data_IF_603689982676
#
_entry.id   IF_603689982676
#
_cell.length_a   1.000
_cell.length_b   1.000
_cell.length_c   1.000
_cell.angle_alpha   90.00
_cell.angle_beta   90.00
_cell.angle_gamma   90.00
#
_symmetry.space_group_name_H-M   'P 1'
#
loop_
_entity.id
_entity.type
_entity.pdbx_description
1 polymer ?
#
# COMPACT_ATOMS: atom_id res chain seq x y z
N UNK A 1 26.92 -5.31 24.56
CA UNK A 1 25.86 -5.88 23.80
C UNK A 1 24.58 -5.13 23.19
N UNK A 2 24.59 -4.80 22.12
CA UNK A 2 23.22 -4.22 21.54
C UNK A 2 22.44 -5.36 21.67
N UNK A 3 21.42 -4.27 21.59
CA UNK A 3 19.75 -5.05 21.92
C UNK A 3 18.72 -4.20 21.19
N UNK A 4 18.68 -4.16 19.60
CA UNK A 4 17.75 -2.76 19.00
C UNK A 4 16.41 -3.49 19.56
N UNK A 5 15.56 -2.54 19.29
CA UNK A 5 14.45 -2.29 20.24
C UNK A 5 13.41 -2.86 18.78
N UNK A 6 13.75 -2.31 18.03
CA UNK A 6 12.56 -2.74 16.42
C UNK A 6 13.68 -2.30 14.86
N UNK A 7 13.58 -2.65 13.98
CA UNK A 7 13.84 -2.88 12.64
C UNK A 7 13.30 -1.86 12.07
N UNK A 8 13.83 -0.83 11.34
CA UNK A 8 13.16 0.12 10.39
C UNK A 8 13.58 -0.41 9.05
N UNK A 9 12.67 -0.70 8.13
CA UNK A 9 12.88 -1.18 7.34
C UNK A 9 12.31 -0.14 5.48
N UNK A 10 12.95 -0.25 4.57
CA UNK A 10 12.58 0.67 3.63
C UNK A 10 13.65 0.47 2.13
N UNK A 11 12.88 -0.63 1.62
CA UNK A 11 13.61 -1.09 0.53
C UNK A 11 12.35 -1.98 -0.65
N UNK A 12 13.15 -2.14 -1.48
CA UNK A 12 11.82 -2.84 -2.43
C UNK A 12 11.92 -2.18 -4.37
N UNK A 13 12.85 -1.02 -4.59
CA UNK A 13 12.85 -0.23 -5.42
C UNK A 13 13.74 -1.30 -6.39
N UNK A 14 15.03 -2.10 -6.08
CA UNK A 14 15.92 -3.41 -7.07
C UNK A 14 14.76 -4.35 -7.25
N UNK A 15 14.12 -5.08 -6.68
CA UNK A 15 13.16 -5.79 -7.14
C UNK A 15 12.19 -5.74 -8.56
N UNK A 16 11.79 -4.49 -7.93
CA UNK A 16 10.83 -3.25 -9.30
C UNK A 16 11.61 -3.62 -10.66
N UNK A 17 12.85 -3.00 -10.24
CA UNK A 17 13.68 -2.98 -11.63
C UNK A 17 14.53 -3.84 -12.43
N UNK A 18 14.27 -4.76 -11.45
CA UNK A 18 15.19 -6.27 -11.93
C UNK A 18 13.62 -7.35 -12.45
N UNK A 19 12.41 -6.79 -12.20
CA UNK A 19 11.60 -7.93 -12.58
C UNK A 19 11.69 -8.75 -11.67
N UNK A 20 11.88 -8.64 -9.91
CA UNK A 20 12.19 -9.54 -9.17
C UNK A 20 10.99 -9.44 -8.24
N UNK A 21 10.30 -9.01 -8.54
CA UNK A 21 8.42 -8.41 -7.31
C UNK A 21 8.18 -9.80 -7.19
N UNK A 22 8.26 -10.82 -7.69
CA UNK A 22 7.53 -12.15 -7.43
C UNK A 22 8.45 -12.84 -6.08
N UNK A 23 9.67 -12.51 -6.00
CA UNK A 23 10.61 -13.25 -5.09
C UNK A 23 10.20 -12.25 -3.31
N UNK A 24 10.35 -11.18 -3.49
CA UNK A 24 10.19 -10.37 -3.01
C UNK A 24 9.58 -10.82 -0.92
N UNK A 25 8.70 -11.38 -0.94
CA UNK A 25 7.99 -11.89 -0.12
C UNK A 25 8.99 -12.99 0.35
N UNK A 26 9.17 -13.76 -0.13
CA UNK A 26 10.09 -15.09 0.00
C UNK A 26 11.62 -14.51 0.67
N UNK A 27 12.52 -13.56 0.06
CA UNK A 27 13.25 -12.93 0.36
C UNK A 27 13.29 -12.10 1.85
N UNK A 28 12.37 -11.74 1.85
CA UNK A 28 12.09 -10.48 3.26
C UNK A 28 11.60 -11.66 4.30
N UNK A 29 10.71 -12.51 3.90
CA UNK A 29 10.69 -13.86 5.34
C UNK A 29 11.90 -14.21 5.77
N UNK A 30 12.95 -14.35 4.67
CA UNK A 30 13.92 -15.48 4.79
C UNK A 30 14.76 -14.15 5.87
N UNK A 31 14.96 -12.96 5.61
CA UNK A 31 15.83 -11.97 5.83
C UNK A 31 15.32 -11.46 6.92
N UNK A 32 14.25 -11.37 7.53
CA UNK A 32 13.62 -11.09 8.97
C UNK A 32 13.65 -12.11 10.05
N UNK A 33 13.48 -13.69 9.45
CA UNK A 33 14.39 -14.77 10.22
C UNK A 33 15.70 -14.88 10.38
N UNK A 34 16.94 -14.30 9.61
CA UNK A 34 18.03 -14.59 9.51
C UNK A 34 18.35 -13.58 10.85
N UNK A 35 17.98 -11.84 10.50
CA UNK A 35 18.19 -10.99 11.22
C UNK A 35 17.50 -11.34 12.65
N UNK A 36 16.55 -12.20 13.71
CA UNK A 36 16.25 -12.57 14.34
C UNK A 36 16.67 -13.28 15.15
N UNK A 37 17.42 -14.45 14.15
CA UNK A 37 18.39 -15.39 14.59
C UNK A 37 19.86 -14.94 15.45
N UNK A 38 20.28 -14.11 14.11
CA UNK A 38 21.90 -13.36 14.71
C UNK A 38 21.40 -12.80 15.57
N UNK A 39 20.80 -11.64 15.84
CA UNK A 39 20.21 -11.07 17.21
C UNK A 39 19.56 -11.62 18.26
N UNK A 40 19.55 -13.62 18.15
CA UNK A 40 19.15 -13.92 19.35
C UNK A 40 17.87 -12.86 20.11
N UNK A 41 16.80 -12.74 18.88
CA UNK A 41 15.61 -11.68 19.13
C UNK A 41 14.36 -12.58 18.34
N UNK A 42 13.58 -13.63 18.60
CA UNK A 42 13.26 -14.33 17.93
C UNK A 42 11.60 -13.43 17.18
N UNK A 43 11.18 -12.74 18.33
CA UNK A 43 10.34 -11.75 18.26
C UNK A 43 10.31 -10.12 17.73
N UNK A 44 11.80 -10.31 17.34
CA UNK A 44 12.20 -8.34 17.45
C UNK A 44 11.33 -8.01 15.99
N UNK A 45 10.36 -6.90 16.69
CA UNK A 45 9.68 -6.44 15.33
C UNK A 45 10.59 -5.73 14.08
N UNK A 46 9.59 -6.02 13.24
CA UNK A 46 10.39 -5.00 11.83
C UNK A 46 9.16 -3.88 10.84
N UNK A 47 9.53 -2.81 11.25
CA UNK A 47 8.60 -1.76 10.37
C UNK A 47 9.13 -1.94 9.80
N UNK A 48 7.82 -2.02 8.43
CA UNK A 48 8.68 -2.03 6.78
C UNK A 48 7.66 -0.63 7.01
N UNK A 49 8.20 -0.12 5.66
CA UNK A 49 7.61 1.29 4.56
C UNK A 49 7.20 -0.06 3.00
N UNK A 50 5.84 0.72 2.50
CA UNK A 50 5.78 0.49 1.29
C UNK A 50 6.04 1.46 0.29
N UNK A 51 6.62 1.13 -0.94
CA UNK A 51 6.99 1.46 -1.95
C UNK A 51 6.16 3.00 -2.44
N UNK A 52 7.53 4.06 -2.12
CA UNK A 52 6.91 5.20 -2.94
C UNK A 52 7.02 5.39 -3.94
N UNK A 53 6.54 6.17 -4.54
CA UNK A 53 6.36 6.31 -6.15
C UNK A 53 7.48 6.79 -6.59
N UNK A 54 7.56 6.07 -7.91
CA UNK A 54 8.46 6.33 -9.26
C UNK A 54 8.13 7.06 -10.17
N UNK A 55 8.82 8.21 -10.20
CA UNK A 55 8.41 9.22 -11.11
C UNK A 55 9.46 9.21 -12.93
N UNK A 56 10.18 8.23 -12.82
CA UNK A 56 11.00 7.77 -14.05
C UNK A 56 9.85 7.70 -15.08
N UNK A 57 10.22 7.75 -16.20
CA UNK A 57 9.07 7.26 -17.76
C UNK A 57 8.89 5.79 -17.08
N UNK A 58 8.00 5.04 -16.94
CA UNK A 58 7.66 3.86 -16.62
C UNK A 58 6.43 3.38 -17.57
N UNK A 59 7.08 2.22 -17.92
CA UNK A 59 5.71 1.46 -18.89
C UNK A 59 5.24 0.49 -17.96
N UNK A 60 3.82 -0.25 -17.94
CA UNK A 60 3.10 -0.93 -17.51
C UNK A 60 3.69 -1.76 -17.05
N UNK A 61 5.14 -2.72 -17.83
CA UNK A 61 5.87 -3.77 -16.97
C UNK A 61 6.13 -3.55 -15.49
N UNK A 62 6.67 -2.01 -15.44
CA UNK A 62 7.42 -1.83 -14.22
C UNK A 62 6.28 -1.21 -13.30
N UNK A 63 5.32 -0.54 -13.55
CA UNK A 63 3.73 -0.57 -12.73
C UNK A 63 3.44 -1.88 -12.45
N UNK A 64 3.52 -2.88 -12.85
CA UNK A 64 3.11 -4.06 -12.16
C UNK A 64 4.13 -4.88 -11.94
N UNK A 65 5.80 -4.52 -11.68
CA UNK A 65 6.64 -4.95 -10.85
C UNK A 65 6.30 -3.68 -8.98
N UNK A 66 5.90 -2.66 -9.43
CA UNK A 66 5.98 -2.01 -8.63
C UNK A 66 4.98 -2.76 -7.40
N UNK A 67 3.58 -2.39 -8.13
CA UNK A 67 2.08 -3.18 -7.47
C UNK A 67 2.64 -4.74 -6.67
N UNK A 68 3.15 -5.58 -6.92
CA UNK A 68 3.67 -6.60 -6.42
C UNK A 68 4.59 -6.26 -5.73
N UNK A 69 5.19 -5.63 -5.44
CA UNK A 69 6.48 -5.34 -4.36
C UNK A 69 5.56 -4.77 -3.38
N UNK A 70 4.83 -3.42 -3.68
CA UNK A 70 3.88 -2.88 -2.97
C UNK A 70 3.30 -4.13 -1.52
N UNK A 71 2.35 -4.59 -2.93
CA UNK A 71 1.27 -5.74 -2.33
C UNK A 71 1.93 -6.92 -1.31
N UNK A 72 3.40 -7.72 -1.77
CA UNK A 72 4.26 -7.92 -0.64
C UNK A 72 4.66 -7.87 0.29
N UNK A 73 4.70 -6.18 0.19
CA UNK A 73 5.23 -5.61 1.90
C UNK A 73 3.74 -5.57 2.94
N UNK A 74 2.46 -5.71 2.41
CA UNK A 74 1.13 -5.96 2.84
C UNK A 74 1.44 -7.30 3.47
N UNK A 75 1.60 -8.33 2.49
CA UNK A 75 1.46 -9.61 3.01
C UNK A 75 2.43 -10.03 3.74
N UNK A 76 3.47 -9.27 4.03
CA UNK A 76 4.71 -9.77 4.79
C UNK A 76 4.25 -9.18 6.24
N UNK A 77 3.43 -8.26 6.61
CA UNK A 77 2.55 -7.83 7.55
C UNK A 77 1.84 -8.36 7.87
N UNK A 78 1.09 -9.09 6.72
CA UNK A 78 -0.20 -9.93 7.49
C UNK A 78 -0.03 -11.76 7.76
N UNK A 79 1.60 -11.75 7.55
CA UNK A 79 2.04 -13.23 7.60
C UNK A 79 2.92 -13.60 8.28
N UNK A 80 3.65 -12.64 8.92
CA UNK A 80 4.97 -12.79 9.29
C UNK A 80 4.84 -11.44 10.32
N UNK A 81 4.30 -12.75 11.94
CA UNK A 81 4.19 -12.08 13.08
C UNK A 81 5.19 -10.78 13.63
N UNK A 82 4.66 -9.98 14.40
CA UNK A 82 5.80 -8.88 14.72
C UNK A 82 6.23 -7.78 13.60
N UNK A 83 5.99 -7.95 12.25
CA UNK A 83 6.03 -6.82 10.88
C UNK A 83 4.94 -6.23 10.89
N UNK A 84 5.05 -5.02 10.61
CA UNK A 84 4.04 -4.09 10.47
C UNK A 84 4.90 -3.04 9.10
N UNK A 85 3.70 -2.36 8.57
CA UNK A 85 3.41 -2.09 7.40
C UNK A 85 2.69 -0.33 7.45
N UNK A 86 3.81 0.49 6.48
CA UNK A 86 3.26 2.01 6.94
C UNK A 86 3.75 2.50 5.31
N UNK A 87 2.42 2.93 4.58
CA UNK A 87 2.37 3.93 3.61
C UNK A 87 3.56 5.09 3.20
N UNK A 88 3.82 4.91 2.02
CA UNK A 88 4.47 5.92 1.69
C UNK A 88 4.00 6.97 0.51
N UNK A 89 2.98 6.48 -0.68
CA UNK A 89 3.23 7.26 -1.65
C UNK A 89 2.44 8.47 -1.67
N UNK A 90 2.53 9.13 -0.27
CA UNK A 90 2.04 10.68 -0.56
C UNK A 90 3.08 11.41 0.13
N UNK A 91 4.28 11.02 0.34
CA UNK A 91 5.48 11.77 0.64
C UNK A 91 6.32 12.29 -0.36
N UNK A 92 6.85 13.42 -0.45
CA UNK A 92 7.67 14.29 -1.33
C UNK A 92 8.81 13.62 -1.67
N UNK A 93 9.37 13.40 -2.68
CA UNK A 93 10.02 12.93 -3.60
C UNK A 93 11.37 14.24 -3.55
N UNK A 94 13.01 14.02 -3.45
CA UNK A 94 14.00 14.78 -3.67
C UNK A 94 14.25 14.39 -4.91
N UNK A 95 14.36 13.77 -6.02
CA UNK A 95 14.50 13.62 -7.29
C UNK A 95 13.48 12.32 -7.92
N UNK A 96 13.50 11.76 -8.77
CA UNK A 96 12.20 10.71 -9.62
C UNK A 96 12.32 9.80 -8.75
N UNK A 97 12.75 9.23 -7.53
CA UNK A 97 13.01 7.62 -6.58
C UNK A 97 13.29 8.32 -5.11
N UNK A 98 13.79 8.92 -4.50
CA UNK A 98 14.78 9.22 -3.80
C UNK A 98 13.83 10.08 -2.77
N UNK A 99 13.22 9.67 -1.38
CA UNK A 99 13.13 10.55 -0.75
C UNK A 99 12.87 12.06 -0.24
N UNK A 100 12.46 13.11 -0.29
CA UNK A 100 13.27 14.24 0.26
C UNK A 100 13.58 14.42 1.70
N UNK A 101 13.98 14.97 2.04
CA UNK A 101 14.46 15.33 4.23
C UNK A 101 12.76 15.74 4.33
N UNK A 102 11.88 16.06 3.94
CA UNK A 102 10.36 16.28 4.52
C UNK A 102 10.17 15.05 4.37
N UNK A 103 9.82 14.38 3.15
CA UNK A 103 9.35 13.21 3.00
C UNK A 103 9.94 11.71 4.44
N UNK A 104 11.35 12.07 4.37
CA UNK A 104 11.94 11.27 5.00
C UNK A 104 11.58 11.54 6.95
N UNK A 105 10.91 12.95 7.49
CA UNK A 105 10.40 13.34 8.47
C UNK A 105 9.22 12.64 8.81
N UNK A 106 8.26 12.88 7.51
CA UNK A 106 6.76 11.89 7.53
C UNK A 106 6.87 10.51 7.69
N UNK A 107 7.53 10.05 6.84
CA UNK A 107 8.09 8.27 7.27
C UNK A 107 8.29 8.11 8.38
N UNK A 108 8.99 9.16 8.76
CA UNK A 108 10.24 8.91 10.38
C UNK A 108 9.15 8.98 11.86
N UNK A 109 8.04 10.07 11.84
CA UNK A 109 7.24 10.28 12.30
C UNK A 109 6.18 8.85 12.31
N UNK A 110 5.69 8.30 11.10
CA UNK A 110 4.55 7.25 11.32
C UNK A 110 5.48 6.04 11.88
N UNK A 111 6.85 6.04 11.56
CA UNK A 111 7.76 4.68 12.28
C UNK A 111 7.17 4.61 13.38
N UNK A 112 7.39 6.26 14.39
CA UNK A 112 7.40 6.25 15.87
C UNK A 112 6.08 6.42 16.12
N UNK A 113 4.98 6.58 15.30
CA UNK A 113 3.64 6.24 16.03
C UNK A 113 3.55 4.74 15.85
N UNK A 114 3.87 4.26 14.93
CA UNK A 114 3.97 2.56 15.00
C UNK A 114 4.84 1.95 16.05
N UNK A 115 5.60 2.69 16.36
CA UNK A 115 6.57 1.76 17.46
C UNK A 115 6.34 2.24 18.71
N UNK A 116 5.65 3.20 19.08
CA UNK A 116 4.58 4.04 20.47
C UNK A 116 3.90 3.03 20.65
N UNK A 117 2.89 2.71 19.87
CA UNK A 117 1.53 1.89 19.77
C UNK A 117 2.07 0.50 20.10
N UNK A 118 2.86 0.01 19.31
CA UNK A 118 3.09 -1.69 19.48
C UNK A 118 4.04 -2.24 20.57
N UNK A 119 5.41 -1.50 20.56
CA UNK A 119 6.31 -1.63 21.18
C UNK A 119 6.21 -1.22 23.20
N UNK A 120 5.64 -0.08 22.65
CA UNK A 120 5.17 1.00 24.17
C UNK A 120 4.14 0.63 24.94
N UNK A 121 2.76 0.30 24.21
CA UNK A 121 1.52 0.36 24.40
C UNK A 121 0.45 1.54 24.56
N UNK A 122 1.07 2.43 23.83
CA UNK A 122 0.73 4.20 23.91
C UNK A 122 -0.56 4.03 22.80
N UNK A 123 -1.72 4.48 23.21
CA UNK A 123 -3.24 4.50 22.78
C UNK A 123 -3.13 5.69 21.67
N UNK A 124 -2.09 5.27 20.45
CA UNK A 124 -2.03 5.86 19.39
C UNK A 124 -2.18 5.05 17.83
N UNK A 125 -3.16 6.26 17.30
CA UNK A 125 -3.73 5.54 15.77
C UNK A 125 -1.95 5.53 15.12
N UNK A 126 -1.80 4.42 14.09
CA UNK A 126 -0.45 4.77 13.45
C UNK A 126 -1.29 4.06 12.40
N UNK A 127 -1.55 3.11 12.08
CA UNK A 127 -2.75 2.21 11.02
C UNK A 127 -3.15 2.87 9.79
N UNK A 128 -3.04 2.74 8.55
CA UNK A 128 -3.10 3.56 7.74
C UNK A 128 -4.54 2.46 7.19
N UNK A 129 -5.39 3.03 6.08
CA UNK A 129 -6.77 2.31 5.88
C UNK A 129 -6.67 1.40 4.98
N UNK A 130 -6.76 0.46 4.84
CA UNK A 130 -6.60 -0.53 3.93
C UNK A 130 -7.80 -1.54 3.40
N UNK A 131 -7.19 -1.87 2.30
CA UNK A 131 -8.99 -2.32 1.64
C UNK A 131 -9.03 -3.56 1.78
N UNK A 132 -10.09 -4.35 2.97
CA UNK A 132 -9.81 -5.69 2.92
C UNK A 132 -10.70 -6.49 1.95
N UNK A 133 -11.52 -6.09 1.05
CA UNK A 133 -12.47 -6.34 -0.13
C UNK A 133 -12.83 -5.60 -0.94
N UNK A 134 -13.18 -6.16 -1.93
CA UNK A 134 -14.17 -5.24 -3.50
C UNK A 134 -14.87 -5.92 -3.67
N UNK A 135 -16.21 -5.52 -3.91
CA UNK A 135 -17.96 -6.61 -4.03
C UNK A 135 -18.33 -5.80 -4.99
N UNK A 136 -18.71 -6.67 -6.42
CA UNK A 136 -19.62 -6.25 -7.30
C UNK A 136 -21.24 -5.61 -7.06
N UNK A 137 -21.31 -4.63 -7.37
CA UNK A 137 -22.01 -3.94 -6.61
C UNK A 137 -23.56 -4.18 -7.94
N UNK A 138 -22.73 -4.02 -8.87
CA UNK A 138 -23.50 -4.03 -10.19
C UNK A 138 -22.33 -4.37 -11.15
N UNK A 139 -23.12 -4.48 -13.12
CA UNK A 139 -22.04 -4.75 -14.14
C UNK A 139 -20.97 -4.26 -14.12
N UNK A 140 -20.83 -2.72 -13.97
CA UNK A 140 -20.23 -1.23 -13.88
C UNK A 140 -19.72 -1.20 -12.55
N UNK A 141 -19.80 -1.34 -11.23
CA UNK A 141 -19.88 -0.72 -10.20
C UNK A 141 -19.37 -1.89 -9.19
N UNK A 142 -18.10 -1.31 -8.44
CA UNK A 142 -17.45 -2.14 -7.23
C UNK A 142 -17.39 -0.83 -6.23
N UNK A 143 -17.66 -2.01 -5.53
CA UNK A 143 -17.56 -1.63 -3.62
C UNK A 143 -16.10 -2.34 -3.27
N UNK A 144 -15.55 -1.03 -2.81
CA UNK A 144 -14.49 -1.18 -1.95
C UNK A 144 -14.96 -0.90 -0.34
N UNK A 145 -14.10 -2.06 0.52
CA UNK A 145 -14.81 -1.73 1.75
C UNK A 145 -13.08 -2.03 2.48
N UNK A 146 -13.35 -0.44 3.43
CA UNK A 146 -11.37 -0.67 3.93
C UNK A 146 -12.74 -0.56 5.64
N UNK A 147 -11.29 -1.19 5.98
CA UNK A 147 -10.67 -0.99 7.85
C UNK A 147 -9.19 -0.14 7.68
N UNK A 148 -9.53 -0.38 9.34
CA UNK A 148 -8.49 0.80 10.01
C UNK A 148 -8.38 2.01 9.42
N UNK A 149 -9.80 2.74 8.88
CA UNK A 149 -9.65 4.16 9.07
C UNK A 149 -10.28 4.86 10.29
N UNK A 150 -9.44 6.30 10.51
CA UNK A 150 -9.60 6.83 10.93
C UNK A 150 -11.15 7.73 10.91
N UNK A 151 -12.21 7.87 11.51
CA UNK A 151 -13.64 8.44 11.00
C UNK A 151 -13.75 7.98 9.56
N UNK A 152 -13.37 8.79 8.67
CA UNK A 152 -13.88 8.42 7.15
C UNK A 152 -12.43 8.80 6.59
N UNK A 153 -13.01 7.70 4.65
CA UNK A 153 -11.76 8.38 4.06
C UNK A 153 -11.97 9.24 3.23
N UNK A 154 -11.08 9.88 3.15
CA UNK A 154 -10.77 10.91 1.89
C UNK A 154 -10.59 10.93 0.72
N UNK A 155 -11.36 10.62 0.16
CA UNK A 155 -10.66 10.81 -1.59
C UNK A 155 -10.76 12.37 -2.49
N UNK A 156 -10.65 13.36 -1.30
CA UNK A 156 -10.10 14.65 -1.73
C UNK A 156 -11.22 15.45 -2.66
N UNK A 157 -12.20 14.67 -3.01
CA UNK A 157 -12.98 15.45 -4.43
C UNK A 157 -12.65 15.69 -5.37
N UNK A 158 -11.49 14.91 -5.74
CA UNK A 158 -11.57 15.22 -7.10
C UNK A 158 -12.44 14.60 -8.16
N UNK A 159 -11.78 15.02 -9.45
CA UNK A 159 -12.30 13.85 -10.36
C UNK A 159 -12.06 12.36 -10.44
N UNK A 160 -12.61 11.89 -10.53
CA UNK A 160 -12.34 10.08 -10.55
C UNK A 160 -10.78 10.11 -11.20
N UNK A 161 -11.01 10.29 -12.64
CA UNK A 161 -9.51 10.09 -13.47
C UNK A 161 -8.65 10.55 -12.59
N UNK A 162 -8.56 11.04 -11.47
CA UNK A 162 -7.21 11.30 -10.58
C UNK A 162 -7.40 10.32 -9.31
N UNK A 163 -8.31 9.76 -9.28
CA UNK A 163 -8.30 8.48 -8.08
C UNK A 163 -6.95 7.78 -9.02
N UNK A 164 -6.58 6.77 -8.00
CA UNK A 164 -5.56 5.99 -8.08
C UNK A 164 -6.28 4.29 -8.16
N UNK A 165 -7.38 4.23 -8.57
CA UNK A 165 -8.20 2.65 -8.71
C UNK A 165 -8.15 2.17 -10.37
N UNK A 166 -8.37 1.07 -11.02
CA UNK A 166 -8.10 0.88 -12.01
C UNK A 166 -8.67 -1.14 -11.61
N UNK A 167 -9.68 -1.41 -12.52
CA UNK A 167 -10.14 -2.46 -12.87
C UNK A 167 -9.08 -3.36 -14.14
N UNK A 168 -8.97 -4.85 -13.59
CA UNK A 168 -8.72 -5.50 -14.75
C UNK A 168 -9.03 -6.66 -14.93
N UNK A 169 -9.69 -7.08 -16.22
CA UNK A 169 -10.62 -7.63 -17.07
C UNK A 169 -9.78 -8.63 -18.21
N UNK A 170 -10.38 -9.35 -18.67
CA UNK A 170 -9.96 -10.22 -20.07
C UNK A 170 -9.93 -9.01 -21.53
N UNK A 171 -10.37 -7.52 -20.92
CA UNK A 171 -10.41 -6.65 -22.26
C UNK A 171 -9.20 -5.44 -21.60
N UNK A 172 -8.64 -5.71 -20.56
CA UNK A 172 -7.56 -5.07 -19.81
C UNK A 172 -7.88 -4.16 -18.81
N UNK A 173 -6.93 -2.94 -18.84
CA UNK A 173 -7.15 -2.05 -17.83
C UNK A 173 -8.26 -0.92 -18.28
N UNK A 174 -9.12 -0.57 -16.86
CA UNK A 174 -9.87 0.16 -17.52
C UNK A 174 -10.19 1.18 -15.99
N UNK A 175 -9.96 1.99 -16.12
CA UNK A 175 -10.10 3.55 -14.76
C UNK A 175 -11.65 3.34 -14.21
N UNK A 176 -11.38 3.65 -13.27
CA UNK A 176 -12.84 4.08 -12.54
C UNK A 176 -13.10 5.65 -13.17
N UNK A 177 -14.39 5.97 -13.82
CA UNK A 177 -14.94 6.94 -14.01
C UNK A 177 -15.37 8.40 -13.47
N UNK A 178 -16.07 7.33 -12.42
CA UNK A 178 -17.33 8.03 -11.14
C UNK A 178 -16.71 7.25 -10.14
N UNK A 179 -17.23 7.99 -8.75
CA UNK A 179 -17.05 7.48 -7.21
C UNK A 179 -18.31 7.81 -6.50
N UNK A 180 -18.39 7.14 -5.49
CA UNK A 180 -18.93 7.50 -4.44
C UNK A 180 -18.63 6.97 -3.03
N UNK A 181 -18.45 8.36 -1.73
CA UNK A 181 -17.91 8.21 -1.03
C UNK A 181 -18.94 7.11 0.13
N UNK A 182 -18.77 6.34 1.12
CA UNK A 182 -19.24 6.39 2.17
C UNK A 182 -18.35 6.44 3.54
N UNK A 183 -18.43 5.91 4.29
CA UNK A 183 -17.92 6.37 5.89
C UNK A 183 -16.16 5.62 5.79
N UNK A 184 -16.62 4.34 5.63
CA UNK A 184 -16.00 3.22 5.39
C UNK A 184 -15.15 2.28 4.05
N UNK A 185 -16.40 2.95 2.60
CA UNK A 185 -16.31 2.23 2.07
C UNK A 185 -16.12 3.35 0.39
N UNK A 186 -15.63 2.91 -0.79
CA UNK A 186 -15.84 3.74 -1.62
C UNK A 186 -16.35 2.61 -2.82
N UNK A 187 -17.13 3.58 -3.72
CA UNK A 187 -17.71 2.54 -4.92
C UNK A 187 -17.35 2.99 -5.91
N UNK A 188 -16.90 2.96 -6.31
CA UNK A 188 -16.26 2.99 -8.30
C UNK A 188 -16.88 3.11 -9.39
N UNK A 189 -17.39 3.37 -10.08
CA UNK A 189 -17.77 3.15 -11.16
C UNK A 189 -17.27 3.07 -13.03
N UNK A 190 -17.33 2.35 -13.28
CA UNK A 190 -16.69 2.39 -14.72
C UNK A 190 -17.62 2.44 -15.95
N UNK A 191 -16.66 2.61 -17.25
CA UNK A 191 -17.38 3.05 -18.28
C UNK A 191 -18.50 1.92 -18.62
N UNK A 192 -17.94 0.76 -18.78
CA UNK A 192 -18.53 -0.87 -18.96
C UNK A 192 -18.60 -1.66 -18.55
N UNK A 193 -19.30 -2.51 -17.92
CA UNK A 193 -19.31 -3.84 -17.41
C UNK A 193 -18.17 -4.77 -17.50
N UNK A 194 -17.54 -4.89 -16.16
CA UNK A 194 -16.07 -6.11 -15.79
C UNK A 194 -16.84 -7.54 -16.06
N UNK A 195 -15.68 -7.68 -17.43
CA UNK A 195 -16.23 -9.51 -17.46
C UNK A 195 -15.13 -10.26 -16.54
N UNK A 196 -16.05 -11.36 -16.03
CA UNK A 196 -15.56 -12.08 -15.07
C UNK A 196 -14.62 -13.24 -15.87
N UNK A 197 -13.41 -13.54 -14.69
CA UNK A 197 -12.70 -13.18 -13.63
C UNK A 197 -12.64 -11.38 -13.81
N UNK A 198 -12.64 -10.59 -12.58
CA UNK A 198 -11.71 -9.52 -12.43
C UNK A 198 -11.38 -9.14 -11.57
N UNK A 199 -10.09 -8.58 -11.95
CA UNK A 199 -9.30 -7.96 -10.59
C UNK A 199 -8.94 -6.29 -9.90
N UNK A 200 -9.05 -6.23 -9.50
CA UNK A 200 -8.56 -4.64 -8.76
C UNK A 200 -7.60 -4.14 -8.21
N UNK A 201 -6.82 -2.67 -9.16
CA UNK A 201 -5.85 -2.04 -8.76
C UNK A 201 -5.97 -0.74 -7.90
N UNK A 202 -5.30 -0.73 -6.83
CA UNK A 202 -5.24 0.90 -6.05
C UNK A 202 -3.98 1.51 -5.31
N UNK A 203 -3.42 2.37 -5.64
CA UNK A 203 -1.77 2.56 -5.57
C UNK A 203 -1.34 2.28 -6.07
N UNK A 204 -1.36 1.24 -7.11
CA UNK A 204 -0.22 0.10 -7.83
C UNK A 204 0.84 0.76 -8.50
N UNK A 205 0.40 1.84 -9.64
CA UNK A 205 1.45 1.62 -10.34
C UNK A 205 2.58 2.74 -9.86
N UNK A 206 3.93 2.06 -10.38
CA UNK A 206 4.97 3.55 -10.30
C UNK A 206 5.17 4.33 -9.40
N UNK A 207 3.99 5.10 -11.00
CA UNK A 207 3.59 6.63 -10.00
C UNK A 207 2.31 6.71 -10.38
N UNK A 208 1.22 6.46 -9.20
CA UNK A 208 -0.03 6.18 -9.30
C UNK A 208 -0.81 7.58 -8.82
N UNK A 209 -0.18 8.88 -9.03
CA UNK A 209 -0.86 9.98 -9.55
C UNK A 209 -0.59 10.58 -7.94
N UNK A 210 -0.94 11.89 -7.77
CA UNK A 210 -1.27 13.05 -6.97
C UNK A 210 -1.88 12.27 -5.53
N UNK A 211 -3.17 11.94 -6.40
CA UNK A 211 -4.60 11.65 -5.10
C UNK A 211 -4.56 10.05 -4.34
N UNK A 212 -3.79 9.75 -3.35
CA UNK A 212 -3.95 9.19 -2.35
C UNK A 212 -5.01 9.39 -1.31
N UNK A 213 -6.07 7.99 -1.41
CA UNK A 213 -7.29 8.86 -0.20
C UNK A 213 -6.58 8.06 1.12
N UNK A 214 -7.16 9.07 1.65
CA UNK A 214 -6.28 8.93 3.00
C UNK A 214 -7.28 9.15 4.13
N UNK A 215 -7.24 8.96 5.12
CA UNK A 215 -8.25 9.19 6.55
C UNK A 215 -8.17 10.74 7.13
N UNK A 216 -8.82 11.03 8.26
CA UNK A 216 -8.84 12.14 8.68
C UNK A 216 -7.39 12.70 9.31
N UNK A 217 -7.07 11.77 9.55
CA UNK A 217 -5.17 11.91 9.97
C UNK A 217 -4.00 11.86 9.12
N UNK A 218 -4.90 12.16 8.11
CA UNK A 218 -4.22 12.49 6.76
C UNK A 218 -2.76 11.23 6.30
N UNK A 219 -3.45 10.34 7.46
CA UNK A 219 -2.84 8.90 7.20
C UNK A 219 -3.33 7.79 5.48
N UNK A 220 -2.49 8.15 4.86
CA UNK A 220 -3.11 7.52 2.89
C UNK A 220 -3.20 6.25 3.38
N UNK A 221 -4.12 5.57 2.50
CA UNK A 221 -4.35 4.17 1.91
C UNK A 221 -2.89 3.53 1.56
N UNK A 222 -3.05 2.25 2.58
CA UNK A 222 -1.73 1.06 1.38
C UNK A 222 -2.26 0.69 0.31
N UNK A 223 -1.39 0.75 -0.78
CA UNK A 223 -1.64 0.19 -2.29
C UNK A 223 -1.88 -1.07 -2.29
N UNK A 224 -2.66 -1.79 -2.93
CA UNK A 224 -3.12 -2.79 -2.98
C UNK A 224 -2.75 -3.53 -4.39
N UNK A 225 -2.73 -4.66 -5.22
CA UNK A 225 -2.58 -5.58 -6.68
C UNK A 225 -3.35 -6.36 -6.24
N UNK A 226 -3.96 -6.74 -8.04
CA UNK A 226 -4.48 -7.47 -8.06
C UNK A 226 -5.55 -8.40 -6.85
N UNK A 227 -6.31 -7.22 -5.78
CA UNK A 227 -7.51 -7.79 -5.45
C UNK A 227 -8.56 -8.45 -6.21
N UNK A 228 -9.19 -9.59 -5.78
CA UNK A 228 -9.88 -10.36 -6.57
C UNK A 228 -11.87 -9.60 -6.15
N UNK A 229 -12.27 -9.46 -7.37
CA UNK A 229 -13.67 -8.69 -7.36
C UNK A 229 -14.54 -9.99 -7.04
N UNK A 230 -15.04 -10.00 -5.41
CA UNK A 230 -16.26 -10.59 -5.38
C UNK A 230 -17.56 -10.46 -6.11
N UNK A 231 -18.48 -11.66 -6.30
CA UNK A 231 -20.00 -11.91 -6.71
C UNK A 231 -20.73 -11.33 -6.11
#
# INVERSE_FOLDING_TARGET
DIHPRAVLWYQGEAEGYENAAETYLARFTQFVGALRRDLNQPELPVITVQLNRCMTPCDTALDRQWGMVRQAQVAAARSIPGVYVLPSSDVALYDFIHNSAQGNLVIGERCARCALAELYGKPLMWQAPEVCRAERKAPDAIVLHFSRICNWLNPFDVAAALLPFEAEDAQGLLRCERYATGNDTLTLYFARPLEHPAVLHGVWRANPGPCTPCDCMRMPMLSFYNLPIEE
#
